data_IF_121495891316
#
_entry.id   IF_121495891316
#
_cell.length_a   1.000
_cell.length_b   1.000
_cell.length_c   1.000
_cell.angle_alpha   90.00
_cell.angle_beta   90.00
_cell.angle_gamma   90.00
#
_symmetry.space_group_name_H-M   'P 1'
#
loop_
_entity.id
_entity.type
_entity.pdbx_description
1 polymer ?
#
# COMPACT_ATOMS: atom_id res chain seq x y z
N UNK A 1 10.57 -6.01 -15.18
CA UNK A 1 9.65 -5.51 -14.70
C UNK A 1 9.71 -4.65 -14.04
N UNK A 2 8.92 -3.27 -14.25
CA UNK A 2 8.32 -1.88 -13.29
C UNK A 2 7.32 -2.10 -12.42
N UNK A 3 7.87 -2.24 -10.84
CA UNK A 3 7.36 -2.55 -9.69
C UNK A 3 6.65 -1.26 -8.86
N UNK A 4 5.61 -0.76 -8.77
CA UNK A 4 5.13 -0.01 -8.00
C UNK A 4 5.10 -0.78 -6.80
N UNK A 5 5.92 -0.71 -5.57
CA UNK A 5 6.35 -1.04 -4.02
C UNK A 5 5.25 -0.19 -3.20
N UNK A 6 4.41 -0.06 -2.11
CA UNK A 6 3.61 0.01 -1.61
C UNK A 6 3.77 -0.09 0.08
N UNK A 7 3.78 0.18 1.30
CA UNK A 7 4.26 -0.48 2.38
C UNK A 7 3.26 0.69 3.43
N UNK A 8 2.04 0.04 3.78
CA UNK A 8 1.54 0.98 4.16
C UNK A 8 1.49 1.43 6.12
N UNK A 9 1.52 0.09 6.32
CA UNK A 9 1.69 0.44 7.92
C UNK A 9 3.47 1.05 7.70
N UNK A 10 4.36 0.47 7.24
CA UNK A 10 5.86 1.10 7.02
C UNK A 10 6.95 1.38 6.71
N UNK A 11 7.02 2.20 5.48
CA UNK A 11 7.60 2.72 4.14
C UNK A 11 9.60 1.91 4.66
N UNK A 12 9.67 1.34 3.58
CA UNK A 12 11.25 1.40 3.69
C UNK A 12 12.01 2.39 4.03
N UNK A 13 11.55 3.72 3.70
CA UNK A 13 12.40 4.81 4.39
C UNK A 13 12.14 4.99 5.34
N UNK A 14 11.30 4.61 6.32
CA UNK A 14 10.34 5.02 7.34
C UNK A 14 11.81 5.39 8.26
N UNK A 15 12.34 6.45 9.29
CA UNK A 15 13.47 7.00 10.10
C UNK A 15 13.31 5.70 11.35
N UNK A 16 12.32 5.60 11.61
CA UNK A 16 12.27 4.54 12.82
C UNK A 16 12.88 3.43 12.63
N UNK A 17 13.54 1.88 13.11
CA UNK A 17 13.90 0.74 12.71
C UNK A 17 12.53 0.43 13.74
N UNK A 18 12.53 -0.89 12.93
CA UNK A 18 11.41 -2.23 13.09
C UNK A 18 11.81 -3.36 12.10
N UNK A 19 11.38 -4.86 12.79
CA UNK A 19 11.14 -5.84 11.73
C UNK A 19 10.32 -5.06 10.19
N UNK A 20 9.17 -4.79 10.29
CA UNK A 20 8.19 -4.45 9.59
C UNK A 20 9.10 -3.53 8.53
N UNK A 21 9.91 -2.69 8.83
CA UNK A 21 10.35 -1.92 7.81
C UNK A 21 11.88 -2.76 7.11
N UNK A 22 12.58 -3.26 7.56
CA UNK A 22 13.39 -4.55 7.54
C UNK A 22 13.14 -5.54 6.43
N UNK A 23 11.66 -6.23 6.92
CA UNK A 23 11.20 -7.14 5.66
C UNK A 23 11.02 -5.99 4.23
N UNK A 24 9.91 -5.22 4.39
CA UNK A 24 10.34 -4.21 2.93
C UNK A 24 11.35 -4.16 2.58
N UNK A 25 12.56 -3.65 2.81
CA UNK A 25 13.88 -3.58 2.22
C UNK A 25 14.29 -4.81 1.80
N UNK A 26 13.84 -5.92 2.02
CA UNK A 26 14.39 -7.29 2.01
C UNK A 26 13.52 -7.63 0.70
N UNK A 27 12.40 -7.56 0.99
CA UNK A 27 11.23 -7.60 -0.49
C UNK A 27 11.61 -6.55 -1.64
N UNK A 28 11.90 -5.53 -1.49
CA UNK A 28 12.51 -4.38 -2.63
C UNK A 28 13.51 -5.10 -2.82
N UNK A 29 14.71 -5.28 -2.38
CA UNK A 29 16.06 -5.92 -2.65
C UNK A 29 15.93 -7.66 -3.20
N UNK A 30 14.99 -8.24 -2.90
CA UNK A 30 14.75 -9.61 -3.48
C UNK A 30 14.47 -9.54 -4.94
N UNK A 31 13.38 -8.81 -4.84
CA UNK A 31 12.86 -7.94 -6.08
C UNK A 31 13.41 -7.40 -7.09
N UNK A 32 14.47 -6.69 -7.40
CA UNK A 32 15.53 -6.21 -7.53
C UNK A 32 16.45 -7.39 -7.71
N UNK A 33 17.26 -7.95 -6.97
CA UNK A 33 17.60 -9.11 -7.61
C UNK A 33 17.13 -10.17 -8.48
N UNK A 34 15.94 -10.51 -8.58
CA UNK A 34 15.35 -10.91 -9.76
C UNK A 34 15.43 -10.64 -11.06
N UNK A 35 15.91 -9.03 -11.18
CA UNK A 35 15.88 -8.17 -12.35
C UNK A 35 14.94 -7.43 -12.05
N UNK A 36 13.96 -6.73 -11.32
CA UNK A 36 12.57 -6.24 -11.44
C UNK A 36 13.86 -4.42 -11.26
N UNK A 37 12.50 -3.91 -11.77
CA UNK A 37 13.13 -2.44 -11.22
C UNK A 37 11.57 -1.74 -10.06
N UNK A 38 12.29 -1.68 -8.86
CA UNK A 38 11.23 -1.38 -7.77
C UNK A 38 11.02 0.34 -7.71
N UNK A 39 9.69 0.67 -7.73
CA UNK A 39 9.64 1.91 -7.47
C UNK A 39 8.93 1.97 -6.17
N UNK A 40 9.36 2.87 -5.08
CA UNK A 40 8.31 3.42 -4.09
C UNK A 40 7.75 4.12 -4.44
N UNK A 41 6.14 3.63 -4.49
CA UNK A 41 4.77 4.73 -5.04
C UNK A 41 4.51 5.68 -3.82
N UNK A 42 4.75 5.34 -2.91
CA UNK A 42 4.01 6.45 -1.60
C UNK A 42 4.64 6.03 -0.40
N UNK A 43 5.19 7.56 -0.01
CA UNK A 43 5.62 7.39 1.51
C UNK A 43 4.58 7.51 2.71
N UNK A 44 3.14 7.72 2.06
CA UNK A 44 1.85 7.90 2.69
C UNK A 44 1.61 6.63 3.85
N UNK A 45 1.76 6.66 5.22
CA UNK A 45 1.92 5.84 6.28
C UNK A 45 -0.13 5.90 6.74
N UNK A 46 -0.45 4.51 6.43
CA UNK A 46 -1.89 4.25 6.91
C UNK A 46 -1.87 3.45 8.23
N UNK A 47 -1.67 3.91 9.25
CA UNK A 47 -2.76 3.43 10.56
C UNK A 47 -3.32 4.02 11.64
N UNK A 48 -4.79 3.48 11.68
CA UNK A 48 -5.25 3.46 12.45
C UNK A 48 -5.16 2.57 13.93
N UNK A 49 -4.78 2.82 15.14
CA UNK A 49 -4.68 2.30 15.94
C UNK A 49 -6.19 2.04 16.79
N UNK A 50 -7.28 2.75 16.96
CA UNK A 50 -8.65 2.71 17.09
C UNK A 50 -9.58 2.53 15.85
N UNK A 51 -10.94 2.03 16.02
CA UNK A 51 -11.45 2.55 14.96
C UNK A 51 -12.30 3.79 15.00
N UNK A 52 -11.70 4.73 14.83
CA UNK A 52 -11.79 6.08 14.70
C UNK A 52 -11.88 6.81 12.62
N UNK A 53 -13.31 6.84 12.57
CA UNK A 53 -14.02 7.51 11.92
C UNK A 53 -12.97 8.73 10.86
N UNK A 54 -12.83 9.69 12.05
CA UNK A 54 -12.57 11.11 11.73
C UNK A 54 -11.02 10.96 11.17
N UNK A 55 -9.98 10.00 12.08
CA UNK A 55 -8.94 9.69 11.12
C UNK A 55 -8.57 8.87 9.97
N UNK A 56 -9.80 8.01 10.01
CA UNK A 56 -10.40 7.50 8.89
C UNK A 56 -10.50 8.17 7.23
N UNK A 57 -11.47 9.47 7.43
CA UNK A 57 -11.60 10.30 6.69
C UNK A 57 -11.08 10.83 6.13
N UNK A 58 -9.73 11.48 6.97
CA UNK A 58 -8.37 12.28 6.79
C UNK A 58 -7.33 11.66 5.88
N UNK A 59 -7.20 10.24 6.41
CA UNK A 59 -6.48 9.84 5.40
C UNK A 59 -6.98 9.01 3.98
N UNK A 60 -8.48 8.78 4.09
CA UNK A 60 -8.40 8.85 2.54
C UNK A 60 -8.59 10.28 1.55
N UNK A 61 -8.50 11.50 2.14
CA UNK A 61 -8.04 12.30 1.61
C UNK A 61 -6.60 11.89 1.04
N UNK A 62 -5.62 11.77 2.00
CA UNK A 62 -3.99 12.22 1.65
C UNK A 62 -4.46 11.28 0.68
N UNK A 63 -4.82 9.73 0.64
CA UNK A 63 -4.49 8.54 -0.26
C UNK A 63 -4.80 9.14 -1.44
N UNK A 64 -6.80 9.85 -1.71
CA UNK A 64 -6.95 10.47 -3.15
C UNK A 64 -6.05 11.15 -3.88
N UNK A 65 -5.13 11.96 -3.26
CA UNK A 65 -4.51 12.90 -3.33
C UNK A 65 -2.79 12.57 -3.62
N UNK A 66 -2.72 11.47 -2.99
CA UNK A 66 -1.57 10.45 -3.76
C UNK A 66 -1.61 10.22 -5.31
N UNK A 67 -3.12 9.26 -4.77
CA UNK A 67 -3.48 8.91 -5.69
C UNK A 67 -3.42 8.94 -7.36
N UNK A 68 -3.71 10.30 -7.18
CA UNK A 68 -4.07 11.17 -8.24
C UNK A 68 -2.75 11.67 -8.70
N UNK A 69 -2.06 12.15 -7.74
CA UNK A 69 -0.80 12.36 -8.06
C UNK A 69 0.49 11.12 -9.12
N UNK A 70 0.38 10.07 -8.69
CA UNK A 70 0.61 8.93 -9.61
C UNK A 70 -0.23 8.35 -10.87
N UNK A 71 -1.21 8.59 -10.43
CA UNK A 71 -2.19 8.65 -11.77
C UNK A 71 -1.83 9.27 -12.56
N UNK A 72 -1.54 10.65 -13.09
CA UNK A 72 -1.30 11.55 -13.57
C UNK A 72 0.54 11.54 -13.51
N UNK A 73 1.44 10.61 -12.85
CA UNK A 73 3.37 10.29 -13.37
C UNK A 73 2.38 9.25 -14.43
N UNK A 74 1.86 8.16 -14.01
CA UNK A 74 1.70 6.99 -14.93
C UNK A 74 1.01 7.06 -16.32
N UNK A 75 0.23 8.57 -16.37
CA UNK A 75 -0.10 8.77 -17.91
C UNK A 75 0.77 9.69 -18.60
N UNK A 76 1.54 9.92 -18.07
CA UNK A 76 2.94 10.87 -18.66
C UNK A 76 4.11 9.80 -18.91
N UNK A 77 4.49 9.15 -17.98
CA UNK A 77 5.88 8.50 -18.18
C UNK A 77 5.28 7.05 -18.15
N UNK A 78 4.32 6.62 -18.33
CA UNK A 78 3.93 5.00 -18.75
C UNK A 78 3.42 4.57 -17.56
N UNK A 79 2.39 3.24 -17.19
CA UNK A 79 2.15 2.85 -16.05
C UNK A 79 3.23 1.79 -15.53
N UNK A 80 3.22 1.05 -14.54
CA UNK A 80 4.10 -0.09 -14.01
C UNK A 80 3.59 -1.15 -14.49
N UNK A 81 4.27 -2.27 -14.50
CA UNK A 81 3.49 -3.45 -14.97
C UNK A 81 2.91 -4.35 -13.63
N UNK A 82 3.62 -3.89 -12.17
CA UNK A 82 2.73 -4.34 -11.23
C UNK A 82 2.99 -3.59 -10.40
N UNK A 83 1.47 -3.20 -9.19
CA UNK A 83 1.12 -3.09 -8.06
C UNK A 83 1.52 -4.11 -6.83
N UNK A 84 2.87 -3.97 -5.35
CA UNK A 84 3.07 -4.65 -4.92
C UNK A 84 2.61 -4.00 -3.25
N UNK A 85 1.54 -4.33 -2.76
CA UNK A 85 1.64 -4.42 -1.32
C UNK A 85 2.31 -5.06 -0.57
N UNK A 86 2.95 -4.34 0.46
CA UNK A 86 3.58 -5.39 1.45
C UNK A 86 2.57 -4.87 2.92
N UNK A 87 2.28 -6.48 3.57
CA UNK A 87 1.57 -6.04 4.69
C UNK A 87 0.36 -5.74 5.20
N UNK A 88 -0.35 -5.23 4.02
CA UNK A 88 -1.66 -5.00 4.27
C UNK A 88 -2.45 -5.46 5.38
N UNK A 89 -3.37 -5.03 6.51
CA UNK A 89 -3.88 -5.03 7.39
C UNK A 89 -5.43 -4.60 7.86
N UNK A 90 -6.36 -4.97 8.70
CA UNK A 90 -7.26 -3.82 8.78
C UNK A 90 -7.29 -2.69 9.47
N UNK A 91 -6.11 -2.74 10.25
CA UNK A 91 -5.27 -1.46 10.81
C UNK A 91 -4.45 -0.26 9.61
N UNK A 92 -4.03 -1.32 8.56
CA UNK A 92 -3.21 -0.75 7.47
C UNK A 92 -3.75 -1.05 6.23
N UNK A 93 -4.81 -1.03 5.77
CA UNK A 93 -4.86 -1.45 4.18
C UNK A 93 -4.83 -0.23 3.18
N UNK A 94 -4.26 -1.13 2.19
CA UNK A 94 -4.10 -0.39 0.80
C UNK A 94 -5.17 0.70 0.51
N UNK A 95 -4.95 2.00 0.65
CA UNK A 95 -5.91 2.70 -0.01
C UNK A 95 -5.98 2.75 -1.35
N UNK A 96 -5.34 3.00 -2.09
CA UNK A 96 -4.58 3.61 -2.68
C UNK A 96 -4.59 2.01 -4.75
N UNK A 97 -4.20 1.49 -4.15
CA UNK A 97 -3.44 -0.13 -4.72
C UNK A 97 -4.48 -0.49 -5.78
N UNK A 98 -5.68 -0.92 -4.96
CA UNK A 98 -7.03 -1.53 -5.37
C UNK A 98 -7.25 -0.49 -6.79
N UNK A 99 -7.54 0.83 -6.38
CA UNK A 99 -8.13 1.27 -7.13
C UNK A 99 -7.07 2.03 -8.49
N UNK A 100 -5.83 2.00 -7.83
CA UNK A 100 -5.21 2.54 -9.64
C UNK A 100 -4.90 1.11 -10.14
N UNK A 101 -4.81 -0.35 -9.37
CA UNK A 101 -4.51 -1.53 -10.26
C UNK A 101 -5.55 -1.54 -11.20
N UNK A 102 -6.86 -1.57 -10.53
CA UNK A 102 -8.14 -1.43 -11.92
C UNK A 102 -8.22 0.32 -12.67
N UNK A 103 -7.90 0.77 -12.23
CA UNK A 103 -7.90 2.27 -13.53
C UNK A 103 -6.70 1.64 -14.52
N UNK A 104 -6.02 1.57 -14.10
CA UNK A 104 -4.56 0.86 -14.82
C UNK A 104 -4.63 -0.15 -15.51
N UNK A 105 -5.43 -1.01 -15.21
CA UNK A 105 -5.32 -2.50 -15.85
C UNK A 105 -4.27 -2.93 -15.06
N UNK A 106 -3.56 -3.13 -14.26
CA UNK A 106 -2.09 -3.33 -13.57
C UNK A 106 -2.42 -4.23 -12.16
N UNK A 107 -1.68 -5.14 -12.38
CA UNK A 107 -1.76 -6.55 -11.56
C UNK A 107 -2.12 -5.78 -10.13
N UNK A 108 -2.58 -5.97 -8.63
CA UNK A 108 -2.41 -6.38 -7.63
C UNK A 108 -1.90 -7.46 -6.74
N UNK A 109 -0.47 -7.16 -6.15
CA UNK A 109 -0.52 -8.50 -5.53
C UNK A 109 -0.04 -7.95 -3.98
N UNK A 110 -0.04 -8.59 -3.36
CA UNK A 110 0.12 -8.17 -1.96
C UNK A 110 1.37 -9.71 -1.21
N UNK A 111 1.77 -9.43 -0.27
CA UNK A 111 2.48 -10.14 0.55
C UNK A 111 2.28 -9.55 1.83
N UNK A 112 2.04 -11.24 2.51
CA UNK A 112 1.44 -10.91 4.19
C UNK A 112 0.34 -10.50 4.26
N UNK A 113 -0.53 -10.26 3.36
CA UNK A 113 -1.98 -9.69 3.91
C UNK A 113 -2.95 -10.56 5.06
N UNK A 114 -3.04 -9.71 5.54
CA UNK A 114 -3.65 -10.80 7.35
C UNK A 114 -4.82 -9.96 7.45
N UNK A 115 -6.14 -11.35 7.44
CA UNK A 115 -6.98 -11.23 7.45
C UNK A 115 -7.69 -11.79 8.91
N UNK A 116 -8.63 -11.21 10.17
CA UNK A 116 -9.01 -11.85 10.61
C UNK A 116 -11.06 -11.58 10.86
N UNK A 117 -11.38 -12.83 10.94
CA UNK A 117 -12.80 -12.92 11.07
C UNK A 117 -13.56 -12.06 12.64
N UNK A 118 -12.51 -12.29 13.20
CA UNK A 118 -12.30 -11.38 15.00
C UNK A 118 -12.80 -9.52 14.81
N UNK A 119 -12.25 -9.21 13.49
CA UNK A 119 -12.61 -7.77 13.18
C UNK A 119 -13.19 -7.38 11.63
N UNK A 120 -14.47 -8.37 11.48
CA UNK A 120 -15.08 -8.00 11.03
C UNK A 120 -16.46 -7.26 11.55
N UNK A 121 -16.06 -6.38 12.33
CA UNK A 121 -16.80 -5.42 12.90
C UNK A 121 -16.79 -3.67 12.81
N UNK A 122 -18.23 -3.02 12.71
CA UNK A 122 -17.74 -1.44 12.72
C UNK A 122 -16.74 -1.05 11.54
N UNK A 123 -16.40 -0.05 11.62
CA UNK A 123 -15.02 0.26 10.93
C UNK A 123 -14.00 -1.09 10.62
N UNK A 124 -13.61 -1.65 11.58
CA UNK A 124 -12.85 -2.99 10.71
C UNK A 124 -13.14 -3.70 10.03
N UNK A 125 -14.38 -3.78 9.81
CA UNK A 125 -15.20 -4.66 8.69
C UNK A 125 -14.92 -3.78 7.16
N UNK A 126 -15.02 -2.44 7.58
CA UNK A 126 -15.03 -1.73 6.03
C UNK A 126 -13.51 -1.82 5.73
N UNK A 127 -12.30 -1.46 6.38
CA UNK A 127 -11.05 -1.06 6.21
C UNK A 127 -10.28 -2.61 6.05
N UNK A 128 -10.59 -3.68 6.92
CA UNK A 128 -10.50 -5.39 5.96
C UNK A 128 -10.92 -5.29 4.98
N UNK A 129 -12.22 -5.33 4.56
CA UNK A 129 -12.41 -5.36 2.80
C UNK A 129 -11.52 -4.59 1.54
N UNK A 130 -10.19 -3.54 2.47
CA UNK A 130 -9.54 -2.80 1.33
C UNK A 130 -8.37 -4.36 1.48
N UNK A 131 -8.06 -5.17 1.96
CA UNK A 131 -7.31 -6.40 2.16
C UNK A 131 -7.34 -7.62 1.57
#
# INVERSE_FOLDING_TARGET
MRIAFYAPLKSPNHPVASGDRQMARMLVRALEHGGHSVELASELRFYLREPDSTSFDALKIEAREDAARLAGLWDRDGKPDLWFTYHPYYKAPDLMGPELALAFGVPYVTAEASYSRRRNTGLWADTQALV
#
